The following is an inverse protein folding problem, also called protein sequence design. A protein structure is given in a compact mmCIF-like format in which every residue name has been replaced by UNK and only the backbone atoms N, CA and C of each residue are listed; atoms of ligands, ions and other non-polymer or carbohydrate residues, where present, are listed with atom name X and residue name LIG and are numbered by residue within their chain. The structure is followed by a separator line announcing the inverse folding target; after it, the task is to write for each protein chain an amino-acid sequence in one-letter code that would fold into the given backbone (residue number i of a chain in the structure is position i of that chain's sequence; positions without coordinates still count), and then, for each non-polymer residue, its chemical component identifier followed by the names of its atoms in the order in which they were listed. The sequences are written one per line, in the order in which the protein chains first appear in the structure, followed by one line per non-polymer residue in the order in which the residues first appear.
data_IF_971808265296
#
_entry.id   IF_971808265296
#
_cell.length_a   1.000
_cell.length_b   1.000
_cell.length_c   1.000
_cell.angle_alpha   90.00
_cell.angle_beta   90.00
_cell.angle_gamma   90.00
#
_symmetry.space_group_name_H-M   'P 1'
#
loop_
_entity.id
_entity.type
_entity.pdbx_description
1 polymer ?
#
# COMPACT_ATOMS: atom_id res chain seq x y z
N UNK A 1 -4.20 -5.70 -15.87
CA UNK A 1 -5.02 -4.98 -14.84
C UNK A 1 -6.53 -5.62 -14.14
N UNK A 2 -6.37 -6.04 -12.79
CA UNK A 2 -7.48 -6.71 -12.14
C UNK A 2 -8.04 -5.58 -11.26
N UNK A 3 -9.49 -5.62 -11.31
CA UNK A 3 -10.51 -4.84 -10.70
C UNK A 3 -10.46 -5.41 -9.13
N UNK A 4 -10.11 -4.54 -8.11
CA UNK A 4 -10.26 -5.02 -6.40
C UNK A 4 -11.63 -5.30 -6.37
N UNK A 5 -11.92 -6.03 -5.35
CA UNK A 5 -13.20 -6.52 -4.75
C UNK A 5 -14.49 -5.19 -4.19
N UNK A 6 -13.84 -4.20 -3.74
CA UNK A 6 -14.18 -2.46 -3.48
C UNK A 6 -14.65 -1.87 -4.38
N UNK A 7 -14.16 -2.36 -5.60
CA UNK A 7 -14.36 -1.63 -7.13
C UNK A 7 -13.91 0.10 -6.81
N UNK A 8 -12.83 0.54 -5.58
CA UNK A 8 -12.64 1.73 -6.05
C UNK A 8 -11.35 1.50 -6.68
N UNK A 9 -10.92 0.60 -7.15
CA UNK A 9 -9.68 0.72 -7.86
C UNK A 9 -9.40 -0.84 -8.97
N UNK A 10 -8.47 -0.50 -9.89
CA UNK A 10 -8.04 -1.36 -10.73
C UNK A 10 -6.21 -1.59 -10.42
N UNK A 11 -5.76 -2.57 -10.47
CA UNK A 11 -4.49 -3.08 -10.00
C UNK A 11 -3.38 -4.09 -10.75
N UNK A 12 -2.15 -3.80 -11.07
CA UNK A 12 -1.42 -4.89 -11.76
C UNK A 12 -0.16 -5.65 -10.59
N UNK A 13 -0.66 -6.48 -10.00
CA UNK A 13 -0.17 -7.83 -9.06
C UNK A 13 1.43 -7.72 -9.88
N UNK A 14 1.39 -8.17 -10.83
CA UNK A 14 2.69 -8.51 -11.68
C UNK A 14 3.62 -7.62 -12.04
N UNK A 15 3.19 -6.88 -12.31
CA UNK A 15 4.09 -5.40 -12.59
C UNK A 15 4.47 -5.08 -10.72
N UNK A 16 3.73 -4.82 -9.96
CA UNK A 16 3.95 -4.29 -8.24
C UNK A 16 4.55 -5.43 -8.31
N UNK A 17 4.75 -6.72 -8.52
CA UNK A 17 5.44 -7.59 -7.52
C UNK A 17 7.16 -7.57 -8.36
N UNK A 18 6.92 -7.21 -9.53
CA UNK A 18 8.17 -6.89 -10.49
C UNK A 18 9.28 -5.53 -9.97
N UNK A 19 8.27 -4.54 -9.78
CA UNK A 19 8.87 -3.38 -9.13
C UNK A 19 9.31 -3.66 -7.24
N UNK A 20 8.80 -4.17 -6.63
CA UNK A 20 9.15 -4.57 -5.14
C UNK A 20 10.42 -6.01 -5.18
N UNK A 21 10.55 -6.58 -6.41
CA UNK A 21 11.78 -7.27 -6.34
C UNK A 21 13.06 -6.29 -6.76
N UNK A 22 12.86 -5.43 -7.52
CA UNK A 22 13.87 -4.67 -7.91
C UNK A 22 14.22 -3.46 -7.04
N UNK A 23 13.12 -3.03 -5.91
CA UNK A 23 13.28 -1.79 -4.91
C UNK A 23 14.22 -2.25 -4.20
N UNK A 24 15.08 -1.93 -3.36
CA UNK A 24 16.18 -1.80 -2.56
C UNK A 24 15.52 -0.61 -1.65
N UNK A 25 15.31 -1.52 -0.11
CA UNK A 25 15.31 -0.83 0.96
C UNK A 25 16.09 -0.09 1.70
N UNK A 26 16.68 0.37 0.94
CA UNK A 26 18.43 0.42 1.05
C UNK A 26 18.22 2.63 1.67
N UNK A 27 18.30 2.65 3.02
CA UNK A 27 17.72 3.67 3.77
C UNK A 27 16.29 3.85 4.98
N UNK A 28 15.82 3.33 4.56
CA UNK A 28 14.61 3.13 5.59
C UNK A 28 14.59 2.43 6.89
N UNK A 29 14.54 2.89 7.88
CA UNK A 29 14.92 2.59 9.22
C UNK A 29 13.52 2.12 10.05
N UNK A 30 14.01 0.81 10.51
CA UNK A 30 12.92 0.27 10.03
C UNK A 30 12.32 0.03 11.86
N UNK A 31 12.05 1.02 12.43
CA UNK A 31 11.89 0.68 14.11
C UNK A 31 10.33 0.56 14.61
N UNK A 32 9.65 1.33 13.79
CA UNK A 32 7.93 0.91 13.76
C UNK A 32 7.36 -0.32 13.30
N UNK A 33 7.95 -1.00 11.85
CA UNK A 33 7.24 -1.74 11.56
C UNK A 33 7.36 -3.00 12.71
N UNK A 34 8.23 -3.30 13.12
CA UNK A 34 8.55 -4.65 14.08
C UNK A 34 7.26 -5.41 15.06
N UNK A 35 6.47 -3.67 15.19
CA UNK A 35 5.26 -3.74 16.29
C UNK A 35 3.67 -4.34 15.82
N UNK A 36 3.88 -3.43 14.50
CA UNK A 36 2.54 -3.56 13.70
C UNK A 36 2.33 -4.41 12.78
N UNK A 37 3.40 -4.84 11.92
CA UNK A 37 3.72 -5.91 10.64
C UNK A 37 2.46 -7.15 10.87
N UNK A 38 2.35 -7.60 12.21
CA UNK A 38 1.34 -8.58 12.22
C UNK A 38 -0.18 -8.16 12.31
N UNK A 39 -0.20 -7.05 12.44
CA UNK A 39 -1.86 -6.60 12.04
C UNK A 39 -1.90 -5.79 10.86
N UNK A 40 -0.83 -5.71 10.17
CA UNK A 40 -1.23 -4.95 8.98
C UNK A 40 -1.16 -6.02 7.69
N UNK A 41 -0.32 -7.05 8.06
CA UNK A 41 -0.65 -8.38 7.06
C UNK A 41 -2.07 -9.62 7.60
N UNK A 42 -2.67 -8.92 8.46
CA UNK A 42 -3.66 -9.73 8.80
C UNK A 42 -5.10 -8.76 8.53
N UNK A 43 -4.78 -7.33 8.01
CA UNK A 43 -5.50 -6.45 7.44
C UNK A 43 -6.21 -6.73 6.39
N UNK A 44 -4.51 -6.68 5.59
CA UNK A 44 -4.54 -7.13 4.05
C UNK A 44 -4.89 -8.18 3.68
N UNK A 45 -4.79 -9.59 4.41
CA UNK A 45 -5.54 -10.36 4.34
C UNK A 45 -7.27 -10.42 4.21
N UNK A 46 -7.89 -9.85 5.05
CA UNK A 46 -8.99 -9.20 5.55
C UNK A 46 -9.53 -8.83 4.41
N UNK A 47 -9.14 -7.50 3.95
CA UNK A 47 -9.22 -6.80 2.82
C UNK A 47 -9.20 -7.15 1.64
N UNK A 48 -8.45 -8.51 1.29
CA UNK A 48 -7.90 -8.96 -0.06
C UNK A 48 -7.25 -8.20 -1.01
N UNK A 49 -6.45 -7.53 -0.08
CA UNK A 49 -5.03 -6.81 -0.52
C UNK A 49 -3.85 -7.35 -0.96
N UNK A 50 -4.22 -8.47 -2.06
CA UNK A 50 -3.58 -9.39 -2.86
C UNK A 50 -2.66 -8.68 -3.97
N UNK A 51 -2.27 -7.07 -3.78
CA UNK A 51 -1.89 -6.36 -4.69
C UNK A 51 -0.44 -6.43 -5.55
N UNK A 52 0.02 -7.45 -5.02
CA UNK A 52 1.72 -7.60 -5.69
C UNK A 52 2.41 -6.91 -4.01
N UNK A 53 1.96 -6.49 -3.53
CA UNK A 53 2.74 -5.51 -2.16
C UNK A 53 3.98 -6.43 -1.38
N UNK A 54 5.11 -6.23 -1.35
CA UNK A 54 5.72 -6.91 -0.33
C UNK A 54 5.57 -5.89 0.94
N UNK A 55 4.48 -6.79 1.59
CA UNK A 55 4.65 -5.83 3.12
C UNK A 55 5.56 -5.70 3.91
N UNK A 56 6.86 -6.06 3.75
CA UNK A 56 8.03 -6.46 4.35
C UNK A 56 9.01 -4.93 3.81
N UNK A 57 8.59 -4.39 2.64
CA UNK A 57 9.39 -3.55 2.23
C UNK A 57 8.64 -2.31 1.72
N UNK A 58 7.87 -1.57 3.21
CA UNK A 58 7.00 -0.19 3.15
C UNK A 58 7.65 0.84 2.26
N UNK A 59 7.51 1.76 1.43
CA UNK A 59 7.86 2.76 0.88
C UNK A 59 8.10 3.84 1.88
N UNK A 60 7.73 4.31 2.77
CA UNK A 60 7.75 4.99 3.94
C UNK A 60 7.17 4.50 5.30
N UNK A 61 7.81 5.20 5.95
CA UNK A 61 6.89 4.56 7.78
C UNK A 61 7.37 5.89 8.37
N UNK A 62 5.56 6.43 9.24
CA UNK A 62 5.99 7.71 10.24
C UNK A 62 5.31 7.38 11.26
N UNK A 63 6.53 8.09 12.14
CA UNK A 63 5.88 7.68 13.76
C UNK A 63 5.29 8.95 14.17
N UNK A 64 4.06 9.11 14.08
CA UNK A 64 3.29 10.01 14.84
C UNK A 64 2.77 9.85 16.73
N UNK A 65 2.59 11.03 17.46
CA UNK A 65 2.38 11.02 18.57
C UNK A 65 1.47 9.80 18.85
N UNK A 66 -0.06 10.54 18.25
CA UNK A 66 -1.21 9.29 18.03
C UNK A 66 -1.44 8.04 17.06
N UNK A 67 -0.61 7.91 16.48
CA UNK A 67 -0.78 6.92 14.81
C UNK A 67 0.61 6.96 14.80
N UNK A 68 0.64 5.66 13.71
CA UNK A 68 1.80 4.91 13.21
C UNK A 68 1.14 4.88 11.56
N UNK A 69 2.05 5.65 10.60
CA UNK A 69 1.36 5.37 9.24
C UNK A 69 2.51 4.54 8.64
N UNK A 70 2.05 3.82 7.28
CA UNK A 70 3.00 3.40 6.68
C UNK A 70 2.30 3.32 5.31
N UNK A 71 3.27 3.49 4.52
CA UNK A 71 2.80 3.74 2.84
C UNK A 71 3.59 2.40 2.12
N UNK A 72 2.76 1.86 0.65
CA UNK A 72 3.20 1.03 0.03
C UNK A 72 2.79 1.57 -1.33
N UNK A 73 3.28 1.64 -2.54
CA UNK A 73 3.17 1.90 -3.51
C UNK A 73 2.76 0.56 -4.44
N UNK A 74 1.50 0.67 -5.56
CA UNK A 74 1.92 -0.60 -6.26
C UNK A 74 1.20 0.41 -7.67
N UNK A 75 0.82 -0.78 -8.56
CA UNK A 75 0.71 -0.34 -9.90
C UNK A 75 -0.91 -0.27 -9.97
N UNK A 76 -1.25 0.59 -10.41
CA UNK A 76 -3.14 1.39 -10.41
C UNK A 76 -3.45 2.06 -10.91
N UNK A 77 -5.23 1.95 -10.52
CA UNK A 77 -5.52 3.45 -11.30
C UNK A 77 -6.86 3.33 -10.35
N UNK A 78 -7.37 4.65 -9.93
CA UNK A 78 -8.49 4.56 -9.72
C UNK A 78 -9.66 4.53 -10.25
N UNK A 79 -11.01 4.33 -10.27
CA UNK A 79 -12.22 3.74 -10.91
C UNK A 79 -13.27 5.34 -10.50
N UNK A 80 -13.58 5.96 -11.71
CA UNK A 80 -14.30 6.90 -11.34
C UNK A 80 -15.72 6.61 -10.14
N UNK A 81 -16.25 7.66 -9.79
CA UNK A 81 -17.09 6.95 -8.37
C UNK A 81 -17.36 5.79 -7.74
N UNK A 82 -16.26 5.69 -7.03
CA UNK A 82 -16.19 4.31 -6.25
C UNK A 82 -17.40 4.12 -5.20
N UNK A 83 -17.95 2.85 -5.09
CA UNK A 83 -19.21 3.31 -4.09
C UNK A 83 -18.74 2.92 -2.86
N UNK A 84 -17.77 2.59 -2.26
CA UNK A 84 -17.30 2.72 -0.70
C UNK A 84 -15.99 2.96 -0.50
N UNK A 85 -15.80 3.36 0.02
CA UNK A 85 -14.64 3.34 0.66
C UNK A 85 -13.73 2.02 1.74
N UNK A 86 -12.72 1.36 1.45
CA UNK A 86 -12.25 0.44 2.33
C UNK A 86 -12.66 0.23 3.59
N UNK A 87 -13.06 -0.52 4.16
CA UNK A 87 -12.90 -0.53 6.26
C UNK A 87 -12.83 -1.38 6.72
N UNK A 88 -11.70 -0.96 7.80
CA UNK A 88 -11.19 -2.37 8.36
C UNK A 88 -11.31 -1.62 10.36
N UNK A 89 -11.62 -2.75 11.10
CA UNK A 89 -12.37 -2.25 12.25
C UNK A 89 -10.74 -1.57 13.36
N UNK A 90 -9.67 -2.16 12.68
CA UNK A 90 -8.14 -2.34 13.49
C UNK A 90 -7.13 -1.29 12.50
N UNK A 91 -7.54 -0.73 11.61
CA UNK A 91 -6.40 0.26 11.00
C UNK A 91 -7.46 0.83 9.78
N UNK A 92 -6.72 2.21 9.51
CA UNK A 92 -7.30 3.16 8.54
C UNK A 92 -6.53 2.57 6.87
N UNK A 93 -7.40 2.65 6.12
CA UNK A 93 -6.93 2.45 4.41
C UNK A 93 -7.02 3.69 3.45
N UNK A 94 -6.12 4.39 2.88
CA UNK A 94 -6.13 5.18 2.16
C UNK A 94 -5.72 5.07 1.10
N UNK A 95 -6.08 5.03 -0.43
CA UNK A 95 -5.39 5.25 -1.50
C UNK A 95 -5.86 6.21 -2.39
N UNK A 96 -4.45 6.46 -2.92
CA UNK A 96 -4.34 8.17 -3.50
C UNK A 96 -3.73 7.13 -4.59
N UNK A 97 -3.74 8.48 -5.99
CA UNK A 97 -3.08 8.54 -7.19
C UNK A 97 -1.68 9.16 -6.86
N UNK A 98 -0.25 8.22 -6.76
CA UNK A 98 0.89 8.62 -6.78
C UNK A 98 1.66 9.26 -7.67
N UNK A 99 2.03 10.33 -7.85
CA UNK A 99 2.51 11.45 -9.29
C UNK A 99 4.05 11.62 -9.58
N UNK A 100 4.44 11.37 -8.12
CA UNK A 100 6.28 11.88 -8.11
C UNK A 100 7.00 10.91 -7.72
N UNK A 101 6.36 9.46 -6.92
CA UNK A 101 7.36 8.52 -6.79
C UNK A 101 6.89 7.17 -7.20
N UNK A 102 7.98 6.10 -7.18
CA UNK A 102 8.00 4.88 -7.90
C UNK A 102 7.98 4.50 -9.35
N UNK A 103 7.37 5.71 -10.31
CA UNK A 103 7.42 5.20 -11.76
C UNK A 103 8.68 4.96 -12.25
N UNK A 104 9.67 4.68 -11.56
CA UNK A 104 11.37 4.60 -12.15
C UNK A 104 11.10 2.86 -11.41
N UNK A 105 10.66 2.72 -10.32
CA UNK A 105 11.41 1.33 -9.59
C UNK A 105 10.15 0.11 -10.38
N UNK A 106 8.65 0.84 -10.92
CA UNK A 106 7.65 -0.18 -11.12
C UNK A 106 7.31 -0.10 -12.64
N UNK A 107 8.32 0.83 -13.50
CA UNK A 107 8.42 0.84 -15.37
C UNK A 107 6.82 1.34 -15.26
N UNK A 108 5.73 1.90 -15.02
CA UNK A 108 4.67 2.18 -14.80
C UNK A 108 4.30 3.89 -14.45
N UNK A 109 3.64 4.67 -15.23
CA UNK A 109 2.65 5.82 -14.86
C UNK A 109 1.87 6.06 -14.16
N UNK A 110 1.17 4.32 -13.61
CA UNK A 110 -0.36 4.42 -12.82
C UNK A 110 0.60 3.72 -11.66
N UNK A 111 0.79 4.47 -10.70
CA UNK A 111 1.33 4.19 -9.21
C UNK A 111 -0.02 4.52 -8.56
N UNK A 112 -0.75 3.83 -7.73
CA UNK A 112 -1.35 4.02 -6.38
C UNK A 112 -0.44 4.61 -5.08
N UNK A 113 -0.78 4.73 -4.16
CA UNK A 113 0.11 5.11 -2.88
C UNK A 113 -1.17 4.21 -1.96
N UNK A 114 -0.86 3.40 -1.45
CA UNK A 114 -1.46 2.54 -0.06
C UNK A 114 -0.95 3.36 1.04
N UNK A 115 -1.68 4.12 2.00
CA UNK A 115 -1.41 4.30 3.30
C UNK A 115 -2.06 3.68 4.03
N UNK A 116 -1.65 3.18 5.17
CA UNK A 116 -2.30 2.35 6.42
C UNK A 116 -1.80 3.27 7.99
N UNK A 117 -2.64 3.78 8.23
CA UNK A 117 -3.08 4.10 9.80
C UNK A 117 -3.35 3.49 10.23
N UNK A 118 -2.71 3.74 12.04
CA UNK A 118 -2.90 2.42 13.02
C UNK A 118 -2.71 3.18 14.19
N UNK A 119 -3.72 3.43 14.82
CA UNK A 119 -4.15 4.09 16.51
C UNK A 119 -3.07 3.70 17.11
N UNK A 120 -2.34 4.29 18.12
CA UNK A 120 -1.06 4.05 19.10
C UNK A 120 -2.03 3.21 20.29
#
# INVERSE_FOLDING_TARGET
MIQHKSKLFEYDKQLTEKGYASYSTTGINPSGRSKYIKLIKTAFKQEDFDLGIDVDKPWEEIEMQDYFQIEYLFVGKLLENPPNPISNDKVGFNIYQEDKFGKQEFQSQNILNLTVIIDK
#
